data_IF_547563207859
#
_entry.id   IF_547563207859
#
_cell.length_a   1.000
_cell.length_b   1.000
_cell.length_c   1.000
_cell.angle_alpha   90.00
_cell.angle_beta   90.00
_cell.angle_gamma   90.00
#
_symmetry.space_group_name_H-M   'P 1'
#
loop_
_entity.id
_entity.type
_entity.pdbx_description
1 polymer ?
#
# COMPACT_ATOMS: atom_id res chain seq x y z
N UNK A 1 11.12 4.57 -8.77
CA UNK A 1 10.93 3.11 -7.77
C UNK A 1 12.39 2.53 -8.46
N UNK A 2 13.07 1.88 -7.42
CA UNK A 2 14.26 0.99 -7.89
C UNK A 2 13.49 0.03 -8.81
N UNK A 3 13.82 -0.03 -9.65
CA UNK A 3 14.30 -0.95 -11.00
C UNK A 3 14.63 -2.36 -10.51
N UNK A 4 13.40 -3.60 -10.60
CA UNK A 4 14.01 -5.15 -10.40
C UNK A 4 15.12 -5.29 -11.08
N UNK A 5 16.17 -5.83 -10.19
CA UNK A 5 17.94 -6.56 -10.84
C UNK A 5 17.80 -6.88 -11.96
N UNK A 6 16.42 -7.70 -12.22
CA UNK A 6 16.31 -8.55 -13.21
C UNK A 6 15.64 -8.09 -14.85
N UNK A 7 14.70 -7.04 -14.46
CA UNK A 7 13.88 -6.11 -15.27
C UNK A 7 14.83 -5.06 -16.10
N UNK A 8 14.90 -4.62 -17.47
CA UNK A 8 15.12 -3.47 -18.27
C UNK A 8 14.11 -2.20 -17.59
N UNK A 9 14.44 -1.15 -18.04
CA UNK A 9 13.52 0.15 -17.91
C UNK A 9 12.19 0.01 -19.33
N UNK A 10 12.49 -0.71 -20.33
CA UNK A 10 11.55 -0.68 -21.41
C UNK A 10 10.93 -2.18 -21.47
N UNK A 11 11.02 -2.87 -20.37
CA UNK A 11 10.13 -4.33 -19.76
C UNK A 11 9.47 -3.83 -18.23
N UNK A 12 9.70 -2.74 -17.87
CA UNK A 12 9.12 -2.50 -17.28
C UNK A 12 8.09 -1.35 -17.72
N UNK A 13 8.44 -0.27 -18.40
CA UNK A 13 7.45 0.04 -19.14
C UNK A 13 5.92 -0.92 -19.92
N UNK A 14 6.76 -1.76 -20.45
CA UNK A 14 5.47 -2.63 -21.18
C UNK A 14 4.81 -3.64 -20.30
N UNK A 15 5.49 -4.10 -19.01
CA UNK A 15 4.71 -4.45 -17.85
C UNK A 15 3.20 -3.72 -17.39
N UNK A 16 3.92 -2.40 -17.19
CA UNK A 16 2.82 -1.37 -16.93
C UNK A 16 1.64 -1.38 -18.12
N UNK A 17 2.08 -1.26 -19.15
CA UNK A 17 0.74 -1.00 -20.43
C UNK A 17 0.12 -2.45 -20.23
N UNK A 18 0.34 -3.44 -20.03
CA UNK A 18 0.29 -4.93 -19.86
C UNK A 18 -1.22 -5.15 -18.81
N UNK A 19 -1.19 -4.20 -18.02
CA UNK A 19 -1.84 -4.57 -16.20
C UNK A 19 -3.29 -4.51 -16.41
N UNK A 20 -3.34 -3.55 -17.55
CA UNK A 20 -5.14 -2.87 -17.48
C UNK A 20 -5.50 -4.05 -18.05
N UNK A 21 -4.77 -4.86 -19.54
CA UNK A 21 -5.12 -6.25 -19.97
C UNK A 21 -5.23 -7.94 -19.12
N UNK A 22 -4.31 -7.64 -18.13
CA UNK A 22 -4.27 -8.46 -16.93
C UNK A 22 -5.21 -8.41 -16.11
N UNK A 23 -6.14 -7.32 -15.75
CA UNK A 23 -7.16 -6.99 -14.77
C UNK A 23 -8.31 -7.22 -15.92
N UNK A 24 -8.52 -6.80 -16.49
CA UNK A 24 -9.66 -7.46 -17.69
C UNK A 24 -9.71 -9.14 -17.72
N UNK A 25 -8.32 -10.06 -17.66
CA UNK A 25 -8.28 -11.34 -18.02
C UNK A 25 -9.16 -11.62 -16.32
N UNK A 26 -8.20 -11.48 -15.26
CA UNK A 26 -8.75 -11.90 -14.55
C UNK A 26 -10.42 -11.86 -13.70
N UNK A 27 -10.55 -10.07 -14.46
CA UNK A 27 -12.59 -10.46 -14.33
C UNK A 27 -13.37 -11.10 -15.07
N UNK A 28 -12.45 -11.62 -16.22
CA UNK A 28 -13.32 -12.79 -17.19
C UNK A 28 -12.84 -14.40 -16.81
N UNK A 29 -12.09 -14.59 -15.60
CA UNK A 29 -11.56 -15.86 -15.04
C UNK A 29 -10.04 -16.42 -16.37
N UNK A 30 -9.91 -15.23 -17.14
CA UNK A 30 -8.82 -15.80 -18.58
C UNK A 30 -7.62 -15.78 -18.02
N UNK A 31 -6.95 -15.50 -16.76
CA UNK A 31 -6.02 -15.18 -16.20
C UNK A 31 -4.49 -15.98 -16.86
N UNK A 32 -4.72 -17.24 -17.06
CA UNK A 32 -4.15 -18.80 -17.48
C UNK A 32 -3.59 -17.93 -18.67
N UNK A 33 -4.69 -17.61 -19.86
CA UNK A 33 -4.74 -17.16 -20.76
C UNK A 33 -3.58 -16.32 -21.27
N UNK A 34 -4.05 -15.46 -20.65
CA UNK A 34 -2.88 -13.81 -20.50
C UNK A 34 -1.72 -13.63 -19.92
N UNK A 35 -1.50 -14.70 -18.97
CA UNK A 35 0.24 -14.72 -18.53
C UNK A 35 0.55 -15.87 -19.67
N UNK A 36 0.48 -16.72 -20.50
CA UNK A 36 0.86 -17.74 -21.30
C UNK A 36 1.09 -16.59 -22.13
N UNK A 37 0.15 -15.90 -23.26
CA UNK A 37 0.80 -14.68 -23.89
C UNK A 37 1.36 -13.64 -23.65
N UNK A 38 1.65 -13.27 -22.64
CA UNK A 38 2.34 -12.28 -22.14
C UNK A 38 4.12 -12.50 -21.54
N UNK A 39 4.58 -13.94 -21.79
CA UNK A 39 5.04 -14.90 -21.42
C UNK A 39 5.65 -15.00 -22.71
N UNK A 40 4.91 -15.05 -23.79
CA UNK A 40 5.62 -15.47 -25.23
C UNK A 40 5.95 -14.58 -25.45
N UNK A 41 5.29 -12.80 -25.94
CA UNK A 41 5.15 -11.87 -26.19
C UNK A 41 6.67 -11.17 -25.79
N UNK A 42 6.68 -11.18 -24.34
CA UNK A 42 8.17 -10.77 -23.64
C UNK A 42 9.20 -11.48 -24.44
N UNK A 43 9.11 -12.62 -24.33
CA UNK A 43 10.06 -13.28 -24.62
C UNK A 43 10.58 -13.52 -26.23
N UNK A 44 10.62 -12.94 -27.31
CA UNK A 44 10.18 -12.59 -28.47
C UNK A 44 10.50 -11.23 -28.51
N UNK A 45 10.49 -10.46 -27.79
CA UNK A 45 10.68 -9.04 -28.19
C UNK A 45 12.22 -8.73 -27.11
N UNK A 46 12.29 -9.57 -25.87
CA UNK A 46 13.93 -9.88 -25.66
C UNK A 46 13.99 -11.09 -24.93
N UNK A 47 14.44 -11.45 -26.36
CA UNK A 47 15.12 -12.68 -26.45
C UNK A 47 16.17 -13.02 -24.86
N UNK A 48 16.36 -14.18 -24.69
CA UNK A 48 16.90 -14.21 -23.47
C UNK A 48 18.96 -14.32 -24.36
N UNK A 49 19.50 -13.71 -24.40
CA UNK A 49 20.20 -13.61 -25.56
C UNK A 49 21.43 -15.15 -24.97
N UNK A 50 20.85 -15.86 -26.45
CA UNK A 50 21.43 -17.33 -26.33
C UNK A 50 22.87 -16.71 -26.46
N UNK A 51 24.18 -17.64 -26.09
CA UNK A 51 25.21 -17.18 -26.44
C UNK A 51 24.83 -18.53 -28.12
N UNK A 52 24.67 -17.80 -29.02
CA UNK A 52 24.57 -18.32 -30.30
C UNK A 52 25.73 -19.30 -30.89
N UNK A 53 26.10 -19.99 -29.74
CA UNK A 53 27.06 -20.88 -30.34
C UNK A 53 26.27 -21.88 -31.09
N UNK A 54 26.50 -22.61 -32.13
CA UNK A 54 25.58 -23.90 -32.96
C UNK A 54 26.05 -25.05 -32.25
N UNK A 55 24.93 -24.94 -31.27
CA UNK A 55 25.06 -26.93 -30.45
C UNK A 55 25.24 -27.46 -31.54
N UNK A 56 26.38 -28.20 -31.69
CA UNK A 56 26.19 -29.77 -32.69
C UNK A 56 25.91 -30.88 -31.67
N UNK A 57 24.14 -31.34 -31.53
CA UNK A 57 23.86 -31.98 -30.32
C UNK A 57 24.00 -33.42 -30.21
N UNK A 58 25.22 -33.78 -30.05
CA UNK A 58 25.98 -35.23 -30.02
C UNK A 58 26.95 -34.96 -28.77
N UNK A 59 27.29 -33.59 -28.20
CA UNK A 59 27.93 -33.47 -26.95
C UNK A 59 27.53 -33.61 -25.60
N UNK A 60 28.04 -34.27 -24.80
CA UNK A 60 27.53 -34.52 -23.16
C UNK A 60 27.55 -32.68 -22.75
N UNK A 61 28.01 -32.08 -23.27
CA UNK A 61 28.22 -30.65 -22.83
C UNK A 61 27.09 -29.95 -23.25
N UNK A 62 26.48 -30.44 -24.46
CA UNK A 62 24.94 -29.59 -25.16
C UNK A 62 23.54 -29.81 -24.30
N UNK A 63 24.07 -31.14 -23.79
CA UNK A 63 22.87 -31.66 -22.90
C UNK A 63 22.82 -30.71 -21.92
N UNK A 64 23.79 -30.31 -20.85
CA UNK A 64 24.04 -29.34 -19.63
C UNK A 64 23.57 -28.29 -20.31
N UNK A 65 23.71 -27.64 -21.61
CA UNK A 65 23.54 -26.10 -21.87
C UNK A 65 22.04 -26.03 -22.48
N UNK A 66 21.48 -26.83 -22.58
CA UNK A 66 20.18 -26.99 -22.99
C UNK A 66 19.03 -26.77 -21.40
N UNK A 67 19.70 -27.66 -20.62
CA UNK A 67 19.09 -28.08 -19.20
C UNK A 67 19.69 -26.65 -18.24
N UNK A 68 20.54 -25.78 -18.70
CA UNK A 68 20.85 -24.56 -18.00
C UNK A 68 19.63 -23.56 -18.82
N UNK A 69 19.47 -23.28 -20.54
CA UNK A 69 18.66 -22.89 -21.02
C UNK A 69 16.87 -23.03 -20.48
N UNK A 70 16.43 -24.18 -20.00
CA UNK A 70 15.43 -24.29 -20.02
C UNK A 70 15.54 -23.64 -18.48
N UNK A 71 16.12 -23.80 -17.48
CA UNK A 71 16.34 -23.58 -16.33
C UNK A 71 15.64 -21.65 -15.66
N UNK A 72 16.94 -21.14 -16.96
CA UNK A 72 17.19 -19.92 -16.97
C UNK A 72 15.49 -19.34 -17.69
N UNK A 73 14.81 -20.10 -18.53
CA UNK A 73 13.07 -19.98 -18.99
C UNK A 73 12.46 -19.96 -17.82
N UNK A 74 12.58 -21.69 -16.93
CA UNK A 74 11.05 -21.33 -15.90
C UNK A 74 11.59 -20.24 -14.93
N UNK A 75 12.85 -19.67 -14.93
CA UNK A 75 13.04 -18.50 -13.87
C UNK A 75 12.47 -17.38 -14.23
N UNK A 76 12.75 -17.05 -16.05
CA UNK A 76 12.02 -15.40 -16.09
C UNK A 76 10.17 -15.99 -16.48
N UNK A 77 9.93 -17.10 -16.50
CA UNK A 77 8.78 -17.01 -16.60
C UNK A 77 7.74 -16.55 -14.92
N UNK A 78 8.35 -17.61 -14.46
CA UNK A 78 7.89 -16.99 -12.86
C UNK A 78 8.25 -15.99 -12.58
N UNK A 79 9.14 -14.69 -12.79
CA UNK A 79 9.73 -13.64 -12.50
C UNK A 79 8.38 -12.87 -13.38
N UNK A 80 8.24 -13.08 -14.49
CA UNK A 80 7.05 -12.38 -15.05
C UNK A 80 5.87 -12.67 -14.54
N UNK A 81 5.24 -14.00 -14.04
CA UNK A 81 4.06 -14.79 -13.22
C UNK A 81 4.31 -13.51 -11.87
N UNK A 82 5.08 -13.74 -10.90
CA UNK A 82 5.39 -13.11 -10.09
C UNK A 82 5.10 -11.41 -10.23
N UNK A 83 5.39 -11.13 -11.06
CA UNK A 83 5.50 -9.32 -11.22
C UNK A 83 3.82 -8.94 -11.43
N UNK A 84 3.00 -9.81 -12.50
CA UNK A 84 2.18 -9.70 -12.58
C UNK A 84 0.72 -9.76 -11.37
N UNK A 85 1.17 -10.70 -10.69
CA UNK A 85 0.63 -11.39 -9.44
C UNK A 85 0.90 -10.38 -8.23
N UNK A 86 2.22 -10.20 -8.19
CA UNK A 86 2.93 -9.09 -6.61
C UNK A 86 2.80 -7.53 -6.86
N UNK A 87 2.27 -6.97 -8.25
CA UNK A 87 2.45 -5.41 -8.60
C UNK A 87 0.90 -5.02 -8.83
N UNK A 88 -0.02 -5.56 -8.85
CA UNK A 88 -1.45 -5.21 -9.12
C UNK A 88 -1.90 -4.38 -8.22
N UNK A 89 -1.40 -4.41 -6.95
CA UNK A 89 -1.68 -3.30 -5.93
C UNK A 89 -0.64 -1.99 -6.00
N UNK A 90 0.33 -2.02 -6.71
CA UNK A 90 1.22 -1.36 -6.75
C UNK A 90 1.08 -0.29 -8.06
N UNK A 91 0.63 -1.32 -8.79
CA UNK A 91 0.21 -0.97 -10.73
C UNK A 91 -0.45 0.91 -10.69
N UNK A 92 -1.29 0.33 -9.27
CA UNK A 92 -2.91 1.92 -9.28
C UNK A 92 -1.77 2.58 -9.14
N UNK A 93 -0.63 2.79 -7.96
CA UNK A 93 0.19 3.96 -7.36
C UNK A 93 0.91 4.05 -8.52
N UNK A 94 1.19 3.72 -9.58
CA UNK A 94 2.48 4.12 -10.70
C UNK A 94 1.49 5.02 -11.81
N UNK A 95 0.19 3.98 -12.09
CA UNK A 95 -0.75 4.61 -13.00
C UNK A 95 -1.27 5.85 -12.39
N UNK A 96 -1.64 5.98 -11.30
CA UNK A 96 -2.44 7.85 -10.68
C UNK A 96 -0.84 8.27 -10.56
N UNK A 97 0.33 8.07 -10.52
CA UNK A 97 1.52 8.83 -10.80
C UNK A 97 1.68 9.36 -11.99
N UNK A 98 1.30 8.79 -12.82
CA UNK A 98 2.20 9.18 -14.23
C UNK A 98 1.20 9.82 -15.17
N UNK A 99 -0.43 10.16 -14.13
CA UNK A 99 -1.40 10.47 -15.30
C UNK A 99 -1.33 11.84 -14.61
N UNK A 100 -0.46 12.06 -13.01
CA UNK A 100 -0.47 13.63 -12.62
C UNK A 100 0.54 14.35 -12.82
N UNK A 101 1.90 13.76 -13.90
CA UNK A 101 2.35 14.71 -14.24
C UNK A 101 3.83 15.00 -13.21
N UNK A 102 3.66 14.50 -12.22
CA UNK A 102 4.19 14.51 -10.85
C UNK A 102 5.66 14.18 -10.45
N UNK A 103 6.37 14.04 -11.23
CA UNK A 103 7.90 13.86 -11.20
C UNK A 103 7.99 13.02 -9.63
N UNK A 104 8.33 12.24 -8.81
CA UNK A 104 8.38 12.06 -7.91
C UNK A 104 10.14 12.11 -7.57
N UNK A 105 10.48 12.75 -7.52
CA UNK A 105 11.77 12.89 -7.09
C UNK A 105 12.20 12.36 -5.54
N UNK A 106 13.62 12.18 -5.20
CA UNK A 106 13.35 11.26 -3.88
C UNK A 106 13.94 12.47 -2.82
N UNK A 107 12.86 12.47 -2.15
CA UNK A 107 12.85 13.24 -0.88
C UNK A 107 12.14 12.49 0.42
N UNK A 108 12.24 12.86 1.51
CA UNK A 108 12.21 12.09 2.52
C UNK A 108 10.67 11.60 3.07
N UNK A 109 9.98 11.41 2.24
CA UNK A 109 8.07 11.58 2.06
C UNK A 109 8.20 9.97 2.77
N UNK A 110 8.94 8.87 3.01
CA UNK A 110 8.83 7.43 2.64
C UNK A 110 8.88 7.57 4.40
N UNK A 111 8.97 8.25 5.45
CA UNK A 111 8.94 8.34 7.05
C UNK A 111 7.25 8.21 7.10
N UNK A 112 6.20 9.53 6.38
CA UNK A 112 5.02 9.90 6.68
C UNK A 112 4.27 8.79 6.07
N UNK A 113 4.35 7.99 5.09
CA UNK A 113 3.58 6.87 4.72
C UNK A 113 3.90 5.85 6.08
N UNK A 114 4.77 5.37 6.55
CA UNK A 114 4.92 4.59 7.43
C UNK A 114 4.36 5.21 8.34
N UNK A 115 4.42 5.86 9.21
CA UNK A 115 4.15 6.44 10.58
C UNK A 115 2.57 6.72 10.12
N UNK A 116 1.84 6.81 9.14
CA UNK A 116 -0.02 7.18 8.88
C UNK A 116 0.21 5.21 9.04
N UNK A 117 0.61 4.11 8.11
CA UNK A 117 0.35 3.07 8.34
C UNK A 117 0.93 2.10 9.60
N UNK A 118 1.79 2.87 10.51
CA UNK A 118 1.98 2.03 11.46
C UNK A 118 1.48 2.65 12.87
N UNK A 119 0.00 2.93 13.43
CA UNK A 119 -0.69 2.71 14.19
C UNK A 119 -1.51 1.73 14.20
N UNK A 120 -2.24 0.75 13.34
CA UNK A 120 -3.20 -0.21 14.03
C UNK A 120 -3.20 -0.65 15.14
N UNK A 121 -4.18 -0.30 15.63
CA UNK A 121 -4.27 -0.41 17.12
C UNK A 121 -3.85 -2.23 17.52
N UNK A 122 -2.64 -2.19 18.18
CA UNK A 122 -2.24 -3.55 18.34
C UNK A 122 -3.32 -4.38 18.92
N UNK A 123 -3.61 -5.54 19.16
CA UNK A 123 -4.68 -6.42 19.72
C UNK A 123 -3.97 -7.06 20.46
N UNK A 124 -4.19 -7.51 21.61
CA UNK A 124 -3.37 -8.05 22.75
C UNK A 124 -3.03 -8.98 22.51
N UNK A 125 -3.43 -10.17 21.59
CA UNK A 125 -2.68 -11.38 21.09
C UNK A 125 -1.54 -10.71 19.86
N UNK A 126 -1.69 -9.61 19.28
CA UNK A 126 -0.01 -9.23 18.45
C UNK A 126 0.88 -9.04 19.58
N UNK A 127 0.20 -8.29 21.01
CA UNK A 127 1.53 -7.05 21.84
C UNK A 127 1.90 -9.38 22.90
N UNK A 128 1.10 -10.03 22.71
CA UNK A 128 1.48 -12.00 23.41
C UNK A 128 2.86 -12.03 22.21
N UNK A 129 2.01 -12.30 20.86
CA UNK A 129 2.95 -12.56 20.12
C UNK A 129 3.91 -11.91 20.02
N UNK A 130 4.37 -10.85 19.65
CA UNK A 130 5.78 -10.14 20.27
C UNK A 130 6.39 -10.22 21.33
N UNK A 131 5.84 -10.64 22.70
CA UNK A 131 6.84 -10.95 23.54
C UNK A 131 7.33 -12.30 23.86
N UNK A 132 5.94 -13.29 23.62
CA UNK A 132 6.19 -14.22 23.54
C UNK A 132 6.04 -15.77 22.63
N UNK A 133 6.41 -15.03 21.41
CA UNK A 133 6.12 -16.11 20.43
C UNK A 133 7.25 -17.58 20.11
N UNK A 134 8.17 -17.08 20.77
CA UNK A 134 9.64 -18.01 20.68
C UNK A 134 9.67 -18.71 21.58
N UNK A 135 8.96 -18.59 23.17
CA UNK A 135 8.88 -19.06 24.39
C UNK A 135 7.73 -20.05 24.39
N UNK A 136 6.64 -19.75 23.86
CA UNK A 136 5.22 -20.47 23.94
C UNK A 136 4.89 -20.73 23.15
N UNK A 137 4.45 -19.94 21.50
CA UNK A 137 3.91 -20.11 20.14
C UNK A 137 4.66 -20.91 19.23
N UNK A 138 5.99 -20.83 19.25
CA UNK A 138 6.71 -21.69 18.31
C UNK A 138 7.11 -22.79 18.72
N UNK A 139 7.07 -23.33 19.56
CA UNK A 139 6.91 -24.97 20.02
C UNK A 139 6.10 -25.56 19.67
N UNK A 140 4.60 -25.28 19.56
CA UNK A 140 3.25 -25.38 18.76
C UNK A 140 3.31 -25.26 17.51
N UNK A 141 3.67 -24.13 17.01
CA UNK A 141 4.07 -24.70 15.33
C UNK A 141 4.64 -25.39 15.08
N UNK A 142 6.41 -25.73 15.49
CA UNK A 142 6.84 -26.97 15.45
C UNK A 142 6.59 -27.50 15.51
N UNK A 143 6.07 -28.28 16.61
CA UNK A 143 5.00 -29.41 16.18
C UNK A 143 4.00 -29.83 15.37
N UNK A 144 3.45 -28.92 14.82
CA UNK A 144 2.32 -29.46 13.89
C UNK A 144 3.05 -29.21 12.49
N UNK A 145 4.00 -28.95 12.45
CA UNK A 145 4.99 -28.61 11.10
C UNK A 145 5.64 -29.72 11.20
N UNK A 146 6.11 -30.38 11.81
CA UNK A 146 6.90 -31.74 12.13
C UNK A 146 5.58 -32.76 12.17
N UNK A 147 4.61 -32.52 12.13
CA UNK A 147 3.33 -33.74 11.91
C UNK A 147 2.86 -33.54 10.63
N UNK A 148 2.72 -32.47 10.00
CA UNK A 148 2.26 -32.40 8.94
C UNK A 148 3.36 -33.49 7.58
N UNK A 149 2.43 -34.15 7.14
CA UNK A 149 3.13 -35.00 5.75
C UNK A 149 3.61 -34.38 4.41
N UNK A 150 2.89 -33.33 4.29
CA UNK A 150 3.31 -32.26 3.28
C UNK A 150 3.62 -31.04 3.85
N UNK A 151 4.55 -30.52 2.87
CA UNK A 151 5.35 -29.30 3.04
C UNK A 151 3.82 -28.03 2.64
N UNK A 152 3.45 -27.19 3.94
CA UNK A 152 2.48 -26.25 4.07
C UNK A 152 2.89 -25.26 3.12
N UNK A 153 1.65 -24.21 2.44
CA UNK A 153 1.67 -23.04 1.68
C UNK A 153 2.28 -22.02 2.42
N UNK A 154 2.57 -21.23 2.24
CA UNK A 154 2.81 -19.80 2.99
C UNK A 154 1.10 -19.24 3.66
N UNK A 155 -0.15 -19.44 2.99
CA UNK A 155 -1.14 -19.30 3.64
C UNK A 155 -1.95 -20.04 4.37
N UNK A 156 -1.39 -21.46 4.65
CA UNK A 156 -1.74 -22.28 5.26
C UNK A 156 -0.88 -22.02 6.98
N UNK A 157 0.35 -21.55 6.69
CA UNK A 157 1.41 -21.75 7.41
C UNK A 157 0.69 -20.62 8.50
N UNK A 158 0.40 -19.08 7.65
CA UNK A 158 0.22 -17.75 8.36
C UNK A 158 -1.43 -18.21 9.36
N UNK A 159 -1.95 -19.18 8.68
CA UNK A 159 -3.42 -19.50 9.00
C UNK A 159 -3.19 -20.19 10.71
N UNK A 160 -2.54 -21.54 10.79
CA UNK A 160 -1.60 -21.83 11.60
C UNK A 160 -0.75 -21.19 12.54
N UNK A 161 -0.19 -20.32 12.10
CA UNK A 161 0.48 -19.00 13.12
C UNK A 161 -0.55 -18.30 13.83
N UNK A 162 -1.46 -17.47 13.02
CA UNK A 162 -2.90 -17.05 13.93
C UNK A 162 -3.12 -17.68 14.91
N UNK A 163 -3.92 -19.08 14.27
CA UNK A 163 -4.63 -20.22 15.32
C UNK A 163 -4.41 -20.44 16.24
N UNK A 164 -2.75 -20.97 16.43
CA UNK A 164 -2.23 -21.06 17.84
C UNK A 164 -1.41 -20.36 18.03
N UNK A 165 -1.46 -19.11 17.88
CA UNK A 165 -1.07 -18.18 18.64
C UNK A 165 -2.46 -17.44 19.85
N UNK A 166 -3.38 -17.73 19.08
CA UNK A 166 -4.89 -17.02 19.54
C UNK A 166 -4.97 -18.26 20.96
N UNK A 167 -4.85 -19.72 20.26
CA UNK A 167 -5.25 -20.72 21.30
C UNK A 167 -4.03 -20.59 22.66
N UNK A 168 -3.05 -20.54 22.30
CA UNK A 168 -2.01 -20.50 23.26
C UNK A 168 -2.03 -18.82 24.42
N UNK A 169 -3.12 -17.39 23.83
CA UNK A 169 -2.78 -16.96 24.50
C UNK A 169 -3.89 -17.58 24.89
N UNK A 170 -5.26 -18.13 24.68
CA UNK A 170 -6.35 -18.11 25.62
C UNK A 170 -6.26 -19.03 26.46
N UNK A 171 -5.06 -20.00 26.43
CA UNK A 171 -4.99 -20.91 27.70
C UNK A 171 -4.17 -20.78 28.55
N UNK A 172 -3.29 -19.01 28.38
CA UNK A 172 -2.06 -18.78 29.22
C UNK A 172 -2.29 -18.13 30.80
N UNK A 173 -1.81 -18.29 31.57
CA UNK A 173 -1.81 -17.58 32.85
C UNK A 173 -2.78 -16.27 33.29
N UNK A 174 -3.48 -16.08 33.78
CA UNK A 174 -3.78 -14.48 34.01
C UNK A 174 -3.12 -13.81 34.15
N UNK A 175 -1.63 -14.13 34.85
CA UNK A 175 -0.37 -13.65 35.13
C UNK A 175 0.21 -12.85 34.23
N UNK A 176 0.30 -13.53 33.13
CA UNK A 176 0.77 -13.12 31.67
C UNK A 176 -0.59 -12.50 30.69
N UNK A 177 -1.64 -12.71 31.27
CA UNK A 177 -2.91 -11.88 30.34
C UNK A 177 -2.39 -10.51 31.20
N UNK A 178 -2.09 -10.63 32.41
CA UNK A 178 -2.37 -9.18 32.36
C UNK A 178 -1.00 -8.36 32.61
N UNK A 179 -0.36 -8.87 32.12
CA UNK A 179 1.48 -8.19 31.94
C UNK A 179 1.44 -7.66 30.01
N UNK A 180 0.47 -8.88 29.56
CA UNK A 180 0.12 -8.14 27.92
C UNK A 180 -0.92 -6.87 28.07
N UNK A 181 -1.77 -6.92 28.91
CA UNK A 181 -2.65 -5.49 29.06
C UNK A 181 -2.15 -4.69 29.32
N UNK A 182 -1.21 -4.89 30.61
CA UNK A 182 -0.85 -3.70 30.91
C UNK A 182 0.15 -3.23 29.93
N UNK A 183 0.98 -4.20 29.22
CA UNK A 183 1.95 -3.40 27.19
C UNK A 183 1.18 -2.81 27.15
N UNK A 184 0.06 -3.26 26.38
CA UNK A 184 -1.23 -2.96 25.46
C UNK A 184 -1.10 -1.26 26.19
N UNK A 185 -1.83 -1.22 27.49
CA UNK A 185 -2.15 -0.21 27.99
C UNK A 185 -0.71 0.87 27.90
N UNK A 186 0.09 0.78 28.63
CA UNK A 186 1.17 1.56 28.58
C UNK A 186 1.69 2.07 26.98
N UNK A 187 1.47 1.09 25.50
CA UNK A 187 1.47 1.22 24.52
C UNK A 187 0.69 2.22 24.15
N UNK A 188 -0.89 2.31 24.18
CA UNK A 188 -1.41 3.23 24.02
C UNK A 188 -1.46 4.62 25.17
N UNK A 189 -1.09 4.44 25.87
CA UNK A 189 -0.29 6.16 26.38
C UNK A 189 0.97 6.57 25.57
N UNK A 190 1.79 5.80 25.50
CA UNK A 190 3.13 6.20 24.86
C UNK A 190 2.32 6.66 23.73
N UNK A 191 1.66 6.14 22.71
CA UNK A 191 1.08 6.58 21.49
C UNK A 191 0.23 8.14 21.57
N UNK A 192 -1.02 8.27 22.39
CA UNK A 192 -1.08 9.69 22.77
C UNK A 192 -0.39 10.43 23.32
N UNK A 193 1.03 9.87 24.25
CA UNK A 193 1.61 11.04 24.30
C UNK A 193 2.14 11.35 23.52
N UNK A 194 2.63 10.80 22.01
CA UNK A 194 3.32 10.75 20.98
C UNK A 194 2.41 11.94 19.86
N UNK A 195 0.86 11.58 20.32
CA UNK A 195 0.42 12.32 19.43
C UNK A 195 0.38 13.84 20.71
N UNK A 196 0.86 14.03 21.62
CA UNK A 196 0.66 15.10 22.71
C UNK A 196 2.32 15.55 22.70
N UNK A 197 3.30 15.24 21.97
CA UNK A 197 4.75 15.58 22.39
C UNK A 197 4.99 16.29 21.19
N UNK A 198 5.12 17.99 21.96
CA UNK A 198 4.92 18.71 21.14
C UNK A 198 4.07 19.63 20.99
N UNK A 199 3.79 21.06 21.28
CA UNK A 199 2.86 22.21 20.54
C UNK A 199 3.41 21.55 19.09
N UNK A 200 2.72 21.03 17.91
CA UNK A 200 3.05 21.05 16.68
C UNK A 200 3.25 22.58 16.32
N UNK A 201 4.14 22.65 15.37
CA UNK A 201 4.76 23.78 15.05
C UNK A 201 4.15 23.82 13.48
N UNK A 202 4.07 25.52 13.66
CA UNK A 202 3.19 25.67 12.18
C UNK A 202 3.35 25.02 11.04
N UNK A 203 4.75 24.77 10.93
CA UNK A 203 5.10 24.21 9.45
C UNK A 203 4.92 22.63 9.63
N UNK A 204 4.89 21.88 10.82
CA UNK A 204 4.43 20.94 11.06
C UNK A 204 2.97 20.15 10.46
N UNK A 205 2.13 21.58 10.99
CA UNK A 205 0.63 21.44 10.30
C UNK A 205 1.01 21.48 8.88
N UNK A 206 1.78 22.84 8.17
CA UNK A 206 1.34 23.00 7.03
C UNK A 206 2.59 21.54 6.40
N UNK A 207 3.39 20.74 6.30
CA UNK A 207 3.93 20.05 6.41
C UNK A 207 2.88 18.51 6.37
N UNK A 208 2.04 18.51 7.32
CA UNK A 208 0.81 17.19 7.60
C UNK A 208 -0.25 17.87 6.58
N UNK A 209 -0.65 18.86 5.99
CA UNK A 209 -1.83 19.18 5.24
C UNK A 209 -1.25 18.88 3.61
N UNK A 210 0.43 19.12 3.50
CA UNK A 210 0.70 19.17 2.07
C UNK A 210 0.72 17.57 1.99
N UNK A 211 1.06 16.85 2.67
CA UNK A 211 1.19 15.19 2.71
C UNK A 211 -0.17 14.56 2.96
N UNK A 212 -1.48 15.19 3.37
CA UNK A 212 -2.53 14.42 3.03
C UNK A 212 -3.30 14.17 1.45
N UNK A 213 -3.15 15.10 1.23
CA UNK A 213 -3.73 14.82 -0.07
C UNK A 213 -3.27 13.35 -0.77
N UNK A 214 -1.80 13.46 -1.23
CA UNK A 214 -1.86 12.12 -1.94
C UNK A 214 -1.74 10.48 -0.95
N UNK A 215 -2.13 11.56 -0.11
CA UNK A 215 -2.59 9.86 0.83
C UNK A 215 -3.64 9.36 0.79
N UNK A 216 -4.33 10.39 0.93
CA UNK A 216 -5.70 10.59 1.12
C UNK A 216 -6.29 9.70 -0.68
N UNK A 217 -5.47 10.36 -1.74
CA UNK A 217 -5.87 9.85 -3.27
C UNK A 217 -5.61 8.50 -3.34
N UNK A 218 -4.35 8.12 -2.79
CA UNK A 218 -4.03 6.53 -2.77
C UNK A 218 -5.35 5.22 -2.17
N UNK A 219 -5.51 5.75 -1.03
CA UNK A 219 -6.85 5.41 -0.08
C UNK A 219 -8.07 4.84 -0.66
N UNK A 220 -8.73 6.40 -1.32
CA UNK A 220 -9.77 7.01 -1.74
C UNK A 220 -9.67 5.82 -3.28
N UNK A 221 -8.68 5.92 -3.98
CA UNK A 221 -8.99 5.22 -4.81
C UNK A 221 -9.09 3.47 -4.86
N UNK A 222 -8.19 3.28 -4.12
CA UNK A 222 -7.96 1.87 -3.87
C UNK A 222 -9.83 1.76 -3.38
N UNK A 223 -10.06 1.89 -2.10
CA UNK A 223 -11.36 2.03 -2.00
C UNK A 223 -12.68 1.90 -3.26
N UNK A 224 -12.49 2.69 -4.03
CA UNK A 224 -13.66 3.27 -5.38
C UNK A 224 -13.61 1.76 -5.61
N UNK A 225 -12.36 1.61 -6.49
CA UNK A 225 -12.02 0.54 -7.42
C UNK A 225 -12.92 -0.85 -6.19
N UNK A 226 -12.76 -1.19 -5.85
CA UNK A 226 -13.48 -2.14 -4.74
C UNK A 226 -14.82 -1.80 -4.12
N UNK A 227 -15.14 -0.71 -4.77
CA UNK A 227 -16.80 -0.85 -4.14
C UNK A 227 -17.42 -0.05 -5.11
N UNK A 228 -16.88 0.29 -6.23
CA UNK A 228 -17.83 1.25 -7.35
C UNK A 228 -18.27 2.98 -7.09
N UNK A 229 -17.61 3.12 -6.10
CA UNK A 229 -18.10 4.64 -4.94
C UNK A 229 -16.84 5.79 -5.89
N UNK A 230 -17.74 6.45 -5.77
CA UNK A 230 -17.43 8.02 -5.99
C UNK A 230 -17.26 8.81 -4.53
N UNK A 231 -15.67 9.39 -4.15
CA UNK A 231 -15.38 9.98 -3.39
C UNK A 231 -15.14 11.60 -3.51
N UNK A 232 -15.53 11.84 -2.39
CA UNK A 232 -15.22 13.97 -2.69
C UNK A 232 -14.60 13.70 -1.27
N UNK A 233 -13.55 14.47 -0.63
CA UNK A 233 -13.11 15.02 0.21
C UNK A 233 -13.19 16.32 0.07
N UNK A 234 -13.73 17.19 1.09
CA UNK A 234 -13.62 18.63 2.07
C UNK A 234 -13.12 18.70 3.33
N UNK A 235 -11.73 19.31 3.52
CA UNK A 235 -11.43 19.65 4.64
C UNK A 235 -11.19 20.94 4.72
N UNK A 236 -11.09 21.55 5.87
CA UNK A 236 -10.56 23.16 6.16
C UNK A 236 -10.59 23.27 7.14
N UNK A 237 -9.31 24.28 7.82
CA UNK A 237 -8.86 24.56 8.84
C UNK A 237 -8.44 26.28 8.97
N UNK A 238 -8.37 27.12 9.79
CA UNK A 238 -7.57 28.43 9.84
C UNK A 238 -5.82 27.63 9.74
N UNK A 239 -5.52 28.64 8.31
CA UNK A 239 -4.14 28.62 8.05
C UNK A 239 -3.27 28.82 9.39
N UNK A 240 -2.03 28.19 9.39
CA UNK A 240 -1.33 27.87 10.38
C UNK A 240 -0.03 29.13 10.68
N UNK A 241 -0.24 29.39 9.05
CA UNK A 241 0.95 30.84 8.88
C UNK A 241 0.36 31.92 9.62
N UNK A 242 -0.95 31.94 9.41
CA UNK A 242 -1.43 33.57 9.69
C UNK A 242 -2.28 33.67 10.92
N UNK A 243 -1.91 33.84 12.14
CA UNK A 243 -2.44 33.49 13.40
C UNK A 243 -2.98 34.94 13.78
N UNK A 244 -2.73 36.15 13.04
CA UNK A 244 -2.87 36.75 13.42
C UNK A 244 -3.60 38.13 12.83
N UNK A 245 -4.37 37.77 11.68
CA UNK A 245 -5.02 38.80 10.49
C UNK A 245 -6.15 37.70 10.48
N UNK A 246 -7.37 38.72 11.54
CA UNK A 246 -8.85 38.65 11.49
C UNK A 246 -9.67 38.66 10.22
N UNK A 247 -8.89 38.79 9.22
CA UNK A 247 -9.32 38.95 7.51
C UNK A 247 -9.45 37.93 6.99
N UNK A 248 -9.85 36.75 6.87
CA UNK A 248 -9.87 35.88 5.95
C UNK A 248 -10.74 34.98 5.48
N UNK A 249 -10.54 35.61 4.18
CA UNK A 249 -11.91 34.31 3.51
C UNK A 249 -11.76 33.03 2.99
N UNK A 250 -12.31 32.70 4.37
CA UNK A 250 -12.82 31.41 4.37
C UNK A 250 -12.51 30.49 3.03
N UNK A 251 -13.45 31.39 1.75
CA UNK A 251 -13.92 31.01 0.35
C UNK A 251 -13.05 30.36 -0.37
N UNK A 252 -11.18 30.91 0.11
CA UNK A 252 -9.79 30.72 -0.62
C UNK A 252 -9.13 29.22 -0.25
N UNK A 253 -9.22 28.88 0.92
CA UNK A 253 -8.55 28.21 1.60
C UNK A 253 -9.34 26.47 2.07
N UNK A 254 -9.37 26.20 0.91
CA UNK A 254 -10.22 24.86 1.04
C UNK A 254 -9.65 23.90 -0.40
N UNK A 255 -8.94 22.67 -0.26
CA UNK A 255 -8.05 21.93 -0.94
C UNK A 255 -9.44 21.08 -1.85
N UNK A 256 -9.73 21.60 -2.92
CA UNK A 256 -10.86 20.54 -3.89
C UNK A 256 -10.02 18.75 -4.08
N UNK A 257 -9.75 18.34 -4.16
CA UNK A 257 -9.50 16.71 -4.47
C UNK A 257 -10.70 16.29 -5.09
N UNK A 258 -11.25 16.05 -6.35
CA UNK A 258 -12.11 15.35 -7.20
C UNK A 258 -11.35 14.45 -7.86
N UNK A 259 -11.43 13.16 -8.16
CA UNK A 259 -11.11 12.00 -8.99
C UNK A 259 -11.84 12.15 -10.45
N UNK A 260 -11.75 12.68 -11.33
CA UNK A 260 -12.69 12.51 -12.43
C UNK A 260 -11.65 13.33 -13.80
N UNK A 261 -11.58 12.02 -14.63
CA UNK A 261 -10.94 12.29 -15.65
C UNK A 261 -11.55 12.39 -16.81
N UNK A 262 -13.00 12.84 -16.72
CA UNK A 262 -13.98 13.08 -17.90
C UNK A 262 -15.11 13.47 -17.13
N UNK A 263 -15.23 15.13 -17.63
CA UNK A 263 -16.77 16.05 -17.91
C UNK A 263 -16.20 16.92 -16.91
N UNK A 264 -16.11 18.04 -16.70
CA UNK A 264 -15.81 19.03 -15.43
C UNK A 264 -16.44 20.60 -15.45
N UNK A 265 -16.63 20.12 -16.99
CA UNK A 265 -16.73 22.20 -17.20
C UNK A 265 -18.28 22.54 -17.18
N UNK A 266 -19.15 21.38 -17.07
CA UNK A 266 -20.46 22.33 -16.84
C UNK A 266 -21.40 21.69 -15.93
N UNK A 267 -20.73 21.56 -14.54
CA UNK A 267 -21.09 21.14 -13.39
C UNK A 267 -21.07 21.82 -11.86
N UNK A 268 -19.70 22.69 -12.40
CA UNK A 268 -19.02 23.19 -11.03
C UNK A 268 -19.44 24.06 -10.22
N UNK A 269 -19.88 24.84 -11.07
CA UNK A 269 -20.91 25.86 -10.45
C UNK A 269 -21.79 25.97 -9.61
N UNK A 270 -22.54 24.47 -9.40
CA UNK A 270 -23.33 24.09 -8.22
C UNK A 270 -23.00 23.29 -7.20
N UNK A 271 -21.90 22.75 -7.40
CA UNK A 271 -20.70 21.96 -6.05
C UNK A 271 -20.65 23.06 -5.43
N UNK A 272 -19.99 24.34 -6.08
CA UNK A 272 -19.01 25.38 -5.61
C UNK A 272 -20.25 26.19 -4.62
N UNK A 273 -21.38 26.74 -5.35
CA UNK A 273 -22.23 27.23 -4.76
C UNK A 273 -22.88 26.51 -3.54
N UNK A 274 -23.00 25.18 -3.71
CA UNK A 274 -24.05 24.28 -2.54
C UNK A 274 -23.15 23.52 -1.74
N UNK A 275 -22.18 23.42 -2.07
CA UNK A 275 -21.64 22.35 -0.56
C UNK A 275 -20.17 23.34 -0.23
N UNK A 276 -19.43 24.13 -1.25
CA UNK A 276 -18.18 24.46 -0.84
C UNK A 276 -18.40 25.46 0.47
N UNK A 277 -19.06 26.71 -0.52
CA UNK A 277 -19.41 28.02 0.36
C UNK A 277 -20.17 27.44 1.70
N UNK A 278 -21.35 26.75 1.58
CA UNK A 278 -21.77 26.67 2.64
C UNK A 278 -21.06 25.87 3.95
N UNK A 279 -20.03 25.25 3.56
CA UNK A 279 -19.13 24.51 4.24
C UNK A 279 -18.41 25.54 5.18
N UNK A 280 -17.93 26.35 3.96
CA UNK A 280 -16.68 27.31 4.42
C UNK A 280 -17.15 28.28 5.57
N UNK A 281 -18.58 28.77 5.33
CA UNK A 281 -19.46 29.36 6.30
C UNK A 281 -19.73 28.45 7.60
N UNK A 282 -19.77 27.26 7.37
CA UNK A 282 -19.80 26.71 8.48
C UNK A 282 -18.13 26.72 9.65
N UNK A 283 -17.11 26.49 8.93
CA UNK A 283 -16.26 26.58 9.51
C UNK A 283 -15.88 28.04 10.20
N UNK A 284 -15.92 29.16 9.43
CA UNK A 284 -16.05 30.17 10.18
C UNK A 284 -16.97 30.64 11.10
N UNK A 285 -17.73 29.86 10.74
CA UNK A 285 -18.93 29.97 12.35
C UNK A 285 -18.02 29.38 13.84
N UNK A 286 -17.93 28.16 13.43
CA UNK A 286 -17.08 27.12 14.46
C UNK A 286 -15.72 27.94 15.00
N UNK A 287 -14.81 28.06 14.35
CA UNK A 287 -13.85 28.83 14.77
C UNK A 287 -13.51 30.49 15.21
N UNK A 288 -14.68 31.20 14.43
CA UNK A 288 -15.22 32.38 15.48
C UNK A 288 -15.35 32.08 16.85
N UNK A 289 -16.47 31.11 17.19
CA UNK A 289 -17.05 31.17 18.26
C UNK A 289 -15.99 30.72 19.24
N UNK A 290 -14.91 29.76 19.10
CA UNK A 290 -14.45 29.42 19.88
C UNK A 290 -13.19 30.45 20.16
N UNK A 291 -12.87 31.23 19.36
CA UNK A 291 -12.16 32.62 19.95
C UNK A 291 -12.36 33.22 20.85
N UNK A 292 -13.95 33.47 21.08
CA UNK A 292 -14.69 34.18 22.46
C UNK A 292 -14.96 33.58 23.36
N UNK A 293 -14.50 32.43 23.22
CA UNK A 293 -14.57 31.40 25.22
C UNK A 293 -13.23 30.75 25.38
N UNK A 294 -12.21 31.64 24.68
CA UNK A 294 -10.71 30.99 25.34
C UNK A 294 -10.39 33.00 25.98
#
# INVERSE_FOLDING_TARGET
MALPSWCTLEQCIWFVEQFAKFHQARLEGTVGDFLAAAVKEILEHWPILQCAETIDGNSPEDVEKQAQQDLHYQKQKEQIENRFNNNHSKAHIAAAATASGKSLTTSPKKKIIYSLWLQCRLRAVQIYSKCYYKAHVQPAIKKVIRQSLTPLTCCEMLTIINKLTHETFQSESKAIKAKVFEALKQRHEEQAKASHKGQQTPEDYLDAIDAAPPLLEQFLNDLAVQTGWWFTVIAGSPDPANRNELKRNFEQEYTHHCIDPKDTSTHHTTFEEGVVTPYGRFLKTLFLQGEKRA
#
